data_IF_861956688731
#
_entry.id   IF_861956688731
#
_cell.length_a   1.000
_cell.length_b   1.000
_cell.length_c   1.000
_cell.angle_alpha   90.00
_cell.angle_beta   90.00
_cell.angle_gamma   90.00
#
_symmetry.space_group_name_H-M   'P 1'
#
loop_
_entity.id
_entity.type
_entity.pdbx_description
1 polymer ?
#
# COMPACT_ATOMS: atom_id res chain seq x y z
N UNK A 1 11.26 49.83 40.50
CA UNK A 1 11.79 48.40 40.89
C UNK A 1 10.48 47.59 41.35
N UNK A 2 10.56 46.56 40.68
CA UNK A 2 9.21 45.14 40.70
C UNK A 2 8.21 45.20 40.81
N UNK A 3 7.67 45.36 39.49
CA UNK A 3 6.29 44.59 39.51
C UNK A 3 6.24 42.89 39.33
N UNK A 4 5.85 42.19 39.94
CA UNK A 4 5.54 40.65 40.13
C UNK A 4 4.76 40.45 38.75
N UNK A 5 4.26 39.66 38.36
CA UNK A 5 3.92 38.46 38.09
C UNK A 5 4.88 37.16 37.46
N UNK A 6 4.73 35.88 38.11
CA UNK A 6 3.96 35.28 37.26
C UNK A 6 3.60 33.81 37.91
N UNK A 7 2.19 33.91 38.18
CA UNK A 7 2.10 32.33 38.52
C UNK A 7 1.34 31.53 37.47
N UNK A 8 1.86 30.65 37.01
CA UNK A 8 1.37 29.96 35.71
C UNK A 8 1.29 28.26 36.15
N UNK A 9 -0.42 27.94 36.23
CA UNK A 9 0.08 26.60 36.72
C UNK A 9 0.21 25.69 35.64
N UNK A 10 1.53 24.82 35.74
CA UNK A 10 1.95 23.43 34.96
C UNK A 10 0.62 22.60 34.89
N UNK A 11 0.15 22.56 33.54
CA UNK A 11 -0.94 21.54 32.80
C UNK A 11 0.59 20.29 32.71
N UNK A 12 -0.05 19.06 33.05
CA UNK A 12 0.62 17.60 32.62
C UNK A 12 0.76 17.52 31.12
N UNK A 13 1.72 17.67 30.76
CA UNK A 13 2.02 16.89 29.32
C UNK A 13 0.90 15.48 29.47
N UNK A 14 -0.08 15.42 28.94
CA UNK A 14 -0.61 14.23 28.45
C UNK A 14 -0.04 13.29 27.64
N UNK A 15 1.03 12.45 27.41
CA UNK A 15 1.08 11.24 26.60
C UNK A 15 0.43 11.52 25.15
N UNK A 16 0.86 11.43 24.22
CA UNK A 16 0.09 10.87 23.40
C UNK A 16 -0.69 9.50 23.23
N UNK A 17 -1.61 9.34 23.84
CA UNK A 17 -2.18 7.96 23.37
C UNK A 17 -2.32 7.20 22.33
N UNK A 18 -1.98 6.25 21.64
CA UNK A 18 -2.35 5.49 20.34
C UNK A 18 -3.36 5.63 20.46
N UNK A 19 -3.47 5.94 18.86
CA UNK A 19 -5.12 5.78 18.79
C UNK A 19 -5.75 4.51 18.40
N UNK A 20 -7.45 4.31 19.17
CA UNK A 20 -7.38 2.83 19.34
C UNK A 20 -7.42 2.26 17.91
N UNK A 21 -7.06 0.83 17.36
CA UNK A 21 -7.12 0.01 16.62
C UNK A 21 -8.34 0.17 16.07
N UNK A 22 -8.91 0.45 14.91
CA UNK A 22 -9.91 1.03 14.40
C UNK A 22 -10.03 -0.35 13.32
N UNK A 23 -11.50 -1.10 13.35
CA UNK A 23 -11.72 -1.55 12.35
C UNK A 23 -10.95 -1.62 10.96
N UNK A 24 -10.33 -3.13 9.88
CA UNK A 24 -9.83 -2.65 9.04
C UNK A 24 -10.57 -1.93 7.98
N UNK A 25 -11.23 -0.64 7.56
CA UNK A 25 -11.77 -0.38 7.10
C UNK A 25 -11.43 -0.49 5.40
N UNK A 26 -10.60 -1.29 5.19
CA UNK A 26 -10.13 -2.02 3.73
C UNK A 26 -11.39 -3.18 3.93
N UNK A 27 -11.89 -3.58 4.91
CA UNK A 27 -12.78 -4.84 4.67
C UNK A 27 -14.07 -4.03 4.17
N UNK A 28 -14.57 -2.99 4.80
CA UNK A 28 -15.95 -3.01 4.99
C UNK A 28 -16.74 -2.21 3.26
N UNK A 29 -15.55 -1.76 2.51
CA UNK A 29 -15.31 -1.23 1.14
C UNK A 29 -15.30 -2.18 0.16
N UNK A 30 -15.35 -3.26 -0.40
CA UNK A 30 -15.08 -4.75 -1.18
C UNK A 30 -16.36 -5.11 -1.54
N UNK A 31 -16.20 -4.23 -2.82
CA UNK A 31 -17.57 -5.19 -3.87
C UNK A 31 -17.70 -6.39 -4.61
N UNK A 32 -16.96 -7.52 -4.18
CA UNK A 32 -16.97 -8.68 -4.74
C UNK A 32 -16.30 -9.53 -3.72
N UNK A 33 -16.51 -10.85 -3.54
CA UNK A 33 -15.77 -11.69 -2.74
C UNK A 33 -14.44 -12.18 -2.92
N UNK A 34 -13.40 -12.07 -1.96
CA UNK A 34 -11.89 -12.41 -2.72
C UNK A 34 -12.36 -14.01 -1.93
N UNK A 35 -12.70 -14.82 -2.82
CA UNK A 35 -12.41 -16.34 -2.91
C UNK A 35 -10.28 -16.56 -2.33
N UNK A 36 -10.22 -17.67 -1.30
CA UNK A 36 -9.00 -18.07 -1.17
C UNK A 36 -8.95 -18.84 -2.05
N UNK A 37 -7.15 -18.97 -2.69
CA UNK A 37 -7.62 -19.87 -3.90
C UNK A 37 -6.17 -20.36 -3.50
N UNK A 38 -5.32 -21.67 -3.37
CA UNK A 38 -4.15 -21.93 -3.67
C UNK A 38 -3.97 -22.64 -4.82
N UNK A 39 -2.20 -22.03 -4.91
CA UNK A 39 -2.24 -21.93 -6.39
C UNK A 39 -0.91 -21.23 -6.45
N UNK A 40 -0.12 -21.76 -7.70
CA UNK A 40 1.41 -20.95 -8.23
C UNK A 40 1.11 -19.67 -8.60
N UNK A 41 1.91 -18.52 -8.73
CA UNK A 41 1.53 -17.15 -9.45
C UNK A 41 2.82 -17.27 -9.88
N UNK A 42 2.78 -16.50 -11.08
CA UNK A 42 3.19 -15.24 -12.17
C UNK A 42 3.06 -14.83 -12.33
N UNK A 43 3.85 -13.23 -12.16
CA UNK A 43 3.60 -11.92 -12.53
C UNK A 43 4.99 -11.72 -12.98
N UNK A 44 4.23 -10.54 -14.26
CA UNK A 44 5.00 -9.96 -15.50
C UNK A 44 4.98 -8.55 -15.09
N UNK A 45 5.97 -7.87 -14.84
CA UNK A 45 5.53 -6.21 -15.23
C UNK A 45 5.93 -5.91 -16.76
N UNK A 46 4.69 -5.12 -17.33
CA UNK A 46 4.43 -5.21 -18.67
C UNK A 46 5.19 -4.02 -19.21
N UNK A 47 5.30 -3.05 -18.23
CA UNK A 47 5.47 -1.36 -18.14
C UNK A 47 6.69 -1.39 -17.85
N UNK A 48 7.84 -0.89 -19.14
CA UNK A 48 9.37 -1.22 -19.03
C UNK A 48 9.84 0.04 -18.43
N UNK A 49 9.04 1.11 -18.13
CA UNK A 49 10.11 2.16 -18.11
C UNK A 49 8.32 3.19 -17.17
N UNK A 50 8.68 3.88 -15.80
CA UNK A 50 7.88 4.56 -15.02
C UNK A 50 8.41 6.20 -14.96
N UNK A 51 7.58 6.87 -15.64
CA UNK A 51 7.94 8.41 -15.26
C UNK A 51 7.21 8.89 -14.29
N UNK A 52 7.90 9.95 -13.65
CA UNK A 52 7.07 10.50 -12.53
C UNK A 52 8.41 11.31 -11.94
N UNK A 53 7.70 12.30 -10.91
CA UNK A 53 8.15 13.43 -10.16
C UNK A 53 8.48 12.91 -8.87
N UNK A 54 10.30 13.06 -8.72
CA UNK A 54 10.74 12.87 -7.55
C UNK A 54 10.40 13.29 -6.33
N UNK A 55 9.93 13.21 -5.37
CA UNK A 55 9.95 13.96 -4.31
C UNK A 55 10.82 14.19 -3.52
N UNK A 56 12.23 13.10 -3.01
CA UNK A 56 12.89 13.48 -2.79
C UNK A 56 13.67 12.18 -2.70
N UNK A 57 15.39 12.57 -2.53
CA UNK A 57 16.25 11.53 -3.36
C UNK A 57 17.57 11.39 -1.97
N UNK A 58 17.86 10.35 -1.67
CA UNK A 58 19.40 10.13 -0.81
C UNK A 58 20.13 9.10 -1.17
N UNK A 59 21.41 8.77 -0.60
CA UNK A 59 22.40 8.09 -1.12
C UNK A 59 21.80 6.53 -1.49
N UNK A 60 20.57 6.15 -0.29
CA UNK A 60 19.94 4.99 -0.14
C UNK A 60 18.92 4.88 -0.82
N UNK A 61 17.90 5.49 -1.40
CA UNK A 61 17.00 5.45 -2.37
C UNK A 61 16.29 7.32 -2.97
N UNK A 62 15.51 6.58 -3.34
CA UNK A 62 14.37 7.78 -3.79
C UNK A 62 13.20 7.73 -3.78
N UNK A 63 12.12 8.32 -3.64
CA UNK A 63 10.72 8.21 -3.51
C UNK A 63 10.48 9.48 -4.78
N UNK A 64 9.31 8.99 -5.73
CA UNK A 64 8.60 9.67 -6.69
C UNK A 64 7.11 9.28 -6.68
N UNK A 65 6.42 10.40 -7.58
CA UNK A 65 5.44 10.03 -8.19
C UNK A 65 4.81 9.76 -9.00
N UNK A 66 3.73 9.26 -9.54
CA UNK A 66 3.19 8.83 -11.33
C UNK A 66 1.72 8.95 -11.37
N UNK A 67 1.51 9.42 -12.49
CA UNK A 67 -0.21 9.13 -12.45
C UNK A 67 -0.10 7.46 -13.40
N UNK A 68 0.63 7.35 -14.27
CA UNK A 68 1.02 6.32 -14.56
C UNK A 68 0.49 4.89 -14.01
N UNK A 69 -0.26 3.62 -14.69
CA UNK A 69 -0.48 2.71 -13.81
C UNK A 69 1.20 1.66 -14.03
N UNK A 70 1.25 0.93 -13.30
CA UNK A 70 2.34 -0.25 -13.02
C UNK A 70 1.42 -1.37 -13.98
N UNK A 71 1.49 -1.73 -15.02
CA UNK A 71 1.03 -2.35 -15.97
C UNK A 71 1.77 -4.13 -15.64
N UNK A 72 0.38 -4.85 -15.33
CA UNK A 72 0.96 -6.09 -15.27
C UNK A 72 0.04 -7.60 -15.91
N UNK A 73 0.44 -8.07 -16.44
CA UNK A 73 0.12 -10.09 -16.38
C UNK A 73 0.42 -11.12 -15.53
N UNK A 74 -0.19 -11.26 -14.68
CA UNK A 74 -0.65 -12.20 -13.85
C UNK A 74 -0.90 -13.51 -14.64
N UNK A 75 -0.34 -14.69 -14.77
CA UNK A 75 -0.68 -16.44 -14.78
C UNK A 75 -0.84 -17.09 -13.57
N UNK A 76 -1.62 -17.38 -13.18
CA UNK A 76 -2.39 -18.06 -12.02
C UNK A 76 -2.82 -19.54 -13.01
N UNK A 77 -2.13 -20.44 -12.11
CA UNK A 77 -2.17 -22.13 -12.01
C UNK A 77 -3.29 -22.76 -11.06
N UNK A 78 -4.48 -22.82 -11.15
CA UNK A 78 -5.35 -23.06 -10.36
C UNK A 78 -5.85 -24.80 -10.62
N UNK A 79 -6.20 -25.31 -9.81
CA UNK A 79 -6.27 -26.91 -10.44
C UNK A 79 -5.91 -27.57 -11.78
N UNK A 80 -4.76 -27.66 -11.99
CA UNK A 80 -4.04 -27.51 -13.16
C UNK A 80 -4.39 -26.57 -14.57
N UNK A 81 -5.50 -25.99 -14.34
CA UNK A 81 -5.87 -24.63 -15.34
C UNK A 81 -5.20 -24.06 -14.81
N UNK A 82 -3.92 -23.37 -16.18
CA UNK A 82 -3.57 -22.13 -16.38
C UNK A 82 -4.57 -20.94 -16.76
N UNK A 83 -4.61 -20.06 -16.39
CA UNK A 83 -4.80 -18.53 -16.39
C UNK A 83 -4.01 -17.57 -16.36
N UNK A 84 -4.22 -16.54 -17.92
CA UNK A 84 -3.65 -15.22 -18.10
C UNK A 84 -4.65 -13.92 -17.56
N UNK A 85 -4.28 -13.25 -17.04
CA UNK A 85 -5.40 -11.91 -17.18
C UNK A 85 -4.02 -10.57 -16.53
N UNK A 86 -4.61 -9.43 -17.41
CA UNK A 86 -4.33 -8.30 -16.92
C UNK A 86 -4.56 -7.41 -16.45
N UNK A 87 -3.71 -6.60 -15.67
CA UNK A 87 -4.22 -5.61 -15.06
C UNK A 87 -3.34 -4.50 -14.63
N UNK A 88 -3.38 -4.35 -13.20
CA UNK A 88 -2.50 -2.82 -12.78
C UNK A 88 -2.49 -3.15 -11.16
N UNK A 89 -1.00 -2.80 -10.55
CA UNK A 89 -0.66 -3.32 -9.19
C UNK A 89 -1.17 -1.72 -9.05
N UNK A 90 -1.93 -2.06 -7.92
CA UNK A 90 -2.46 -1.01 -7.05
C UNK A 90 -2.02 -0.40 -5.71
N UNK A 91 -1.20 -2.15 -5.25
CA UNK A 91 -0.69 -1.69 -3.59
C UNK A 91 0.57 -3.04 -3.36
N UNK A 92 1.76 -2.82 -3.14
CA UNK A 92 3.13 -3.16 -2.55
C UNK A 92 3.19 -2.81 -1.11
N UNK A 93 3.29 -4.03 -0.17
CA UNK A 93 3.11 -3.73 1.01
C UNK A 93 3.60 -4.70 1.37
N UNK A 94 5.08 -4.71 2.40
CA UNK A 94 5.55 -5.59 3.49
C UNK A 94 4.96 -6.12 4.37
N UNK A 95 4.82 -7.12 4.01
CA UNK A 95 3.08 -7.92 5.17
C UNK A 95 4.29 -8.37 5.89
N UNK A 96 5.35 -8.67 6.58
CA UNK A 96 6.11 -9.37 7.68
C UNK A 96 7.41 -10.12 7.35
N UNK A 97 8.61 -10.00 7.94
CA UNK A 97 9.94 -10.29 7.81
C UNK A 97 10.76 -9.98 6.35
N UNK A 98 10.76 -11.22 5.44
CA UNK A 98 10.92 -11.10 4.16
C UNK A 98 10.20 -11.08 3.13
N UNK A 99 8.55 -10.91 3.24
CA UNK A 99 7.67 -11.20 2.72
C UNK A 99 6.72 -9.97 1.71
N UNK A 100 6.78 -9.79 0.72
CA UNK A 100 6.26 -8.34 -0.33
C UNK A 100 4.62 -8.98 -0.23
N UNK A 101 3.10 -8.61 -0.21
CA UNK A 101 2.03 -8.53 -0.43
C UNK A 101 1.81 -7.43 -2.19
N UNK A 102 1.18 -8.28 -3.37
CA UNK A 102 1.25 -7.52 -4.25
C UNK A 102 0.09 -7.64 -4.37
N UNK A 103 -1.02 -6.28 -4.78
CA UNK A 103 -2.13 -6.32 -5.07
C UNK A 103 -2.56 -6.19 -6.07
N UNK A 104 -3.22 -6.39 -7.44
CA UNK A 104 -3.34 -6.60 -8.83
C UNK A 104 -4.86 -5.94 -8.66
N UNK A 105 -5.48 -5.11 -9.87
CA UNK A 105 -6.75 -4.84 -9.66
C UNK A 105 -6.55 -5.36 -11.49
N UNK A 106 -7.09 -6.76 -12.12
CA UNK A 106 -7.57 -6.70 -13.29
C UNK A 106 -8.51 -5.58 -14.08
N UNK A 107 -8.34 -5.84 -15.23
CA UNK A 107 -8.99 -4.78 -16.36
C UNK A 107 -10.07 -5.71 -16.39
N UNK A 108 -11.06 -4.61 -16.64
CA UNK A 108 -12.53 -5.34 -16.91
C UNK A 108 -12.59 -6.03 -17.78
N UNK A 109 -12.38 -7.06 -18.87
CA UNK A 109 -13.14 -7.51 -20.51
C UNK A 109 -14.14 -7.20 -20.74
N UNK A 110 -14.16 -6.31 -21.68
CA UNK A 110 -15.19 -5.56 -22.36
C UNK A 110 -16.65 -6.89 -23.05
#
# INVERSE_FOLDING_TARGET
MAATPENQPRFPQARPQPAPDGPDLAEERRVDGRRACHGSLRLRVDSPHLAGQAENISETGILFFTNQPLRVTVEVEEDGVLSSRSGRLVRAQRVGGDSTGWAVEFDVQA
#
